data_IF_894186560370
#
_entry.id   IF_894186560370
#
_cell.length_a   1.000
_cell.length_b   1.000
_cell.length_c   1.000
_cell.angle_alpha   90.00
_cell.angle_beta   90.00
_cell.angle_gamma   90.00
#
_symmetry.space_group_name_H-M   'P 1'
#
loop_
_entity.id
_entity.type
_entity.pdbx_description
1 polymer ?
#
# COMPACT_ATOMS: atom_id res chain seq x y z
N UNK A 1 76.24 -61.31 12.22
CA UNK A 1 76.13 -59.63 12.39
C UNK A 1 75.01 -59.09 11.51
N UNK A 2 75.10 -59.42 9.91
CA UNK A 2 73.82 -58.87 9.33
C UNK A 2 72.40 -59.37 9.70
N UNK A 3 71.95 -60.13 10.52
CA UNK A 3 70.77 -60.25 11.26
C UNK A 3 70.38 -59.22 12.43
N UNK A 4 71.73 -59.06 13.11
CA UNK A 4 71.14 -58.16 14.62
C UNK A 4 71.08 -56.64 13.63
N UNK A 5 71.49 -56.55 12.46
CA UNK A 5 71.63 -55.02 11.70
C UNK A 5 70.03 -54.94 11.25
N UNK A 6 69.58 -55.79 10.97
CA UNK A 6 68.31 -55.96 10.17
C UNK A 6 67.08 -55.48 10.95
N UNK A 7 67.22 -56.21 12.38
CA UNK A 7 66.20 -56.00 13.28
C UNK A 7 66.29 -54.87 13.85
N UNK A 8 67.59 -53.99 14.18
CA UNK A 8 67.55 -52.58 14.58
C UNK A 8 67.00 -51.76 13.29
N UNK A 9 67.12 -51.78 12.38
CA UNK A 9 66.55 -50.97 11.18
C UNK A 9 65.18 -51.46 11.23
N UNK A 10 64.68 -52.02 11.48
CA UNK A 10 62.92 -52.88 11.58
C UNK A 10 62.56 -51.65 13.31
N UNK A 11 63.39 -52.17 14.04
CA UNK A 11 62.83 -51.33 15.15
C UNK A 11 62.86 -49.57 15.22
N UNK A 12 63.80 -48.91 14.54
CA UNK A 12 63.75 -47.72 13.91
C UNK A 12 62.65 -47.15 13.51
N UNK A 13 62.34 -48.18 12.25
CA UNK A 13 61.60 -47.85 11.30
C UNK A 13 60.35 -47.68 11.73
N UNK A 14 59.69 -48.77 12.89
CA UNK A 14 58.77 -48.54 13.59
C UNK A 14 58.50 -47.87 14.57
N UNK A 15 59.58 -47.13 15.26
CA UNK A 15 59.09 -46.14 15.80
C UNK A 15 59.38 -44.76 15.50
N UNK A 16 60.08 -44.64 14.09
CA UNK A 16 59.50 -43.34 12.78
C UNK A 16 58.07 -43.37 12.79
N UNK A 17 57.56 -44.32 12.56
CA UNK A 17 56.01 -44.85 11.86
C UNK A 17 55.21 -44.05 13.18
N UNK A 18 55.44 -44.70 14.41
CA UNK A 18 54.31 -44.40 15.35
C UNK A 18 54.68 -42.63 15.61
N UNK A 19 56.02 -42.27 15.44
CA UNK A 19 55.90 -41.24 15.68
C UNK A 19 55.35 -40.41 14.82
N UNK A 20 55.84 -40.35 13.47
CA UNK A 20 54.90 -39.76 12.27
C UNK A 20 53.11 -39.79 12.85
N UNK A 21 52.79 -41.28 12.72
CA UNK A 21 50.92 -41.33 13.16
C UNK A 21 50.76 -40.56 14.53
N UNK A 22 51.74 -40.33 15.58
CA UNK A 22 51.29 -39.57 16.92
C UNK A 22 51.06 -38.20 16.52
N UNK A 23 52.06 -37.89 15.93
CA UNK A 23 51.96 -36.49 14.99
C UNK A 23 51.23 -35.67 14.34
N UNK A 24 50.32 -36.89 13.34
CA UNK A 24 49.52 -36.67 12.65
C UNK A 24 47.95 -36.65 13.55
N UNK A 25 47.93 -37.42 13.99
CA UNK A 25 46.88 -37.46 15.21
C UNK A 25 46.61 -36.57 16.46
N UNK A 26 47.51 -36.12 16.44
CA UNK A 26 47.56 -34.31 17.46
C UNK A 26 47.50 -33.21 16.45
N UNK A 27 48.30 -33.10 15.33
CA UNK A 27 47.77 -32.20 14.54
C UNK A 27 46.13 -32.39 14.19
N UNK A 28 45.68 -33.61 13.47
CA UNK A 28 44.25 -33.28 13.34
C UNK A 28 43.42 -33.26 14.60
N UNK A 29 43.59 -33.25 15.48
CA UNK A 29 42.99 -33.44 16.75
C UNK A 29 42.81 -31.39 16.98
N UNK A 30 44.19 -31.01 16.96
CA UNK A 30 43.98 -29.58 17.25
C UNK A 30 43.58 -28.95 16.24
N UNK A 31 43.65 -29.29 15.14
CA UNK A 31 42.53 -28.76 13.71
C UNK A 31 41.02 -28.28 14.07
N UNK A 32 40.44 -29.73 14.64
CA UNK A 32 39.27 -30.20 15.05
C UNK A 32 38.74 -29.23 15.63
N UNK A 33 39.27 -29.36 17.07
CA UNK A 33 39.26 -28.33 18.17
C UNK A 33 39.24 -26.90 18.03
N UNK A 34 40.59 -26.21 17.18
CA UNK A 34 40.25 -24.98 16.82
C UNK A 34 38.99 -24.81 15.49
N UNK A 35 37.61 -24.83 17.17
CA UNK A 35 36.23 -24.21 16.10
C UNK A 35 36.64 -22.84 15.48
N UNK A 36 36.35 -21.89 14.69
CA UNK A 36 36.24 -20.49 13.98
C UNK A 36 35.92 -19.80 15.45
N UNK A 37 36.39 -18.94 16.00
CA UNK A 37 35.69 -18.19 16.98
C UNK A 37 34.98 -17.36 16.25
N UNK A 38 33.98 -17.16 15.59
CA UNK A 38 32.84 -16.48 15.43
C UNK A 38 33.00 -15.33 16.09
N UNK A 39 33.41 -14.29 15.77
CA UNK A 39 33.31 -13.28 16.43
C UNK A 39 31.44 -12.96 16.23
N UNK A 40 30.73 -12.83 17.56
CA UNK A 40 29.06 -12.26 17.48
C UNK A 40 29.21 -11.06 17.92
N UNK A 41 28.43 -10.00 17.39
CA UNK A 41 27.68 -8.68 17.88
C UNK A 41 26.32 -8.76 18.13
N UNK A 42 25.90 -8.37 18.95
CA UNK A 42 24.31 -8.35 19.43
C UNK A 42 23.76 -6.99 18.19
N UNK A 43 22.47 -7.62 17.75
CA UNK A 43 21.57 -7.18 16.92
C UNK A 43 19.91 -6.97 17.38
N UNK A 44 19.36 -5.50 17.10
CA UNK A 44 18.14 -5.68 17.53
C UNK A 44 17.24 -6.37 16.49
N UNK A 45 16.23 -7.24 16.73
CA UNK A 45 15.25 -7.87 15.77
C UNK A 45 13.80 -7.45 15.96
N UNK A 46 13.01 -7.57 15.25
CA UNK A 46 11.64 -7.31 15.80
C UNK A 46 10.90 -8.65 16.03
N UNK A 47 10.27 -8.95 17.63
CA UNK A 47 9.91 -9.82 17.64
C UNK A 47 8.58 -10.16 17.27
N UNK A 48 8.08 -8.89 16.76
CA UNK A 48 6.44 -8.98 16.01
C UNK A 48 6.51 -8.25 14.66
N UNK A 49 5.31 -8.47 14.20
CA UNK A 49 4.96 -7.61 12.55
C UNK A 49 4.74 -6.08 13.01
N UNK A 50 5.47 -5.32 12.54
CA UNK A 50 5.42 -3.37 13.34
C UNK A 50 4.92 -3.11 11.53
N UNK A 51 3.81 -2.56 11.67
CA UNK A 51 3.37 -1.58 10.14
C UNK A 51 4.31 -0.49 9.99
N UNK A 52 4.33 0.25 9.34
CA UNK A 52 4.48 1.23 9.02
C UNK A 52 3.36 2.76 9.57
N UNK A 53 4.80 3.29 10.12
CA UNK A 53 4.12 5.11 11.24
C UNK A 53 4.04 4.22 12.10
N UNK A 54 4.45 2.70 12.59
CA UNK A 54 3.67 2.62 13.94
C UNK A 54 4.92 3.17 15.08
N UNK A 55 4.82 3.40 16.31
CA UNK A 55 5.54 3.54 17.28
C UNK A 55 6.04 2.37 17.94
N UNK A 56 7.62 2.43 18.25
CA UNK A 56 8.22 1.48 18.23
C UNK A 56 8.19 0.99 19.74
N UNK A 57 7.96 0.16 20.10
CA UNK A 57 7.69 -0.28 22.22
C UNK A 57 9.12 -1.13 22.14
N UNK A 58 9.34 -1.21 23.23
CA UNK A 58 10.64 -2.30 23.37
C UNK A 58 9.81 -3.60 23.71
N UNK A 59 8.37 -3.12 23.80
CA UNK A 59 8.26 -5.71 23.62
C UNK A 59 8.13 -5.66 22.22
N UNK A 60 8.10 -4.66 21.31
CA UNK A 60 7.84 -5.38 19.50
C UNK A 60 9.49 -5.85 19.02
N UNK A 61 10.78 -5.61 20.34
CA UNK A 61 12.25 -6.10 20.09
C UNK A 61 12.82 -6.81 20.86
N UNK A 62 13.54 -7.64 20.43
CA UNK A 62 14.65 -8.51 20.63
C UNK A 62 15.87 -8.13 20.59
N UNK A 63 16.62 -8.67 21.33
CA UNK A 63 18.65 -8.70 21.03
C UNK A 63 18.67 -10.35 20.86
N UNK A 64 19.70 -9.99 19.59
CA UNK A 64 19.98 -11.77 19.02
C UNK A 64 21.42 -11.59 18.92
N UNK A 65 22.34 -12.02 19.20
CA UNK A 65 23.57 -12.82 19.07
C UNK A 65 23.72 -12.48 17.45
N UNK A 66 24.65 -12.46 16.75
CA UNK A 66 24.42 -12.95 15.16
C UNK A 66 26.19 -12.24 14.80
N UNK A 67 26.55 -13.20 13.65
CA UNK A 67 28.34 -12.91 12.99
C UNK A 67 28.18 -12.09 13.06
N UNK A 68 29.31 -11.11 13.34
CA UNK A 68 29.94 -9.80 12.79
C UNK A 68 30.32 -9.79 11.61
N UNK A 69 30.72 -10.66 10.70
CA UNK A 69 31.38 -10.73 9.50
C UNK A 69 29.66 -10.48 8.45
N UNK A 70 28.60 -10.81 8.91
CA UNK A 70 27.14 -10.36 8.35
C UNK A 70 26.59 -9.90 8.97
N UNK A 71 26.93 -9.01 9.65
CA UNK A 71 26.32 -8.08 10.47
C UNK A 71 25.62 -7.04 9.42
N UNK A 72 24.73 -6.48 9.23
CA UNK A 72 24.84 -5.27 8.24
C UNK A 72 25.15 -4.07 9.20
N UNK A 73 26.19 -3.04 8.43
CA UNK A 73 26.31 -2.16 8.85
C UNK A 73 25.91 -1.38 9.87
N UNK A 74 24.90 -0.70 9.30
CA UNK A 74 23.87 0.04 9.87
C UNK A 74 22.88 -0.66 10.96
N UNK A 75 22.87 -1.90 11.20
CA UNK A 75 22.02 -2.95 12.16
C UNK A 75 22.33 -1.94 13.79
N UNK A 76 20.98 -1.76 14.30
CA UNK A 76 21.15 -1.07 15.38
C UNK A 76 21.10 -2.61 17.03
N UNK A 77 22.27 -1.77 17.17
CA UNK A 77 22.86 -2.90 18.89
C UNK A 77 21.72 -2.80 20.12
N UNK A 78 21.65 -1.88 20.12
CA UNK A 78 20.87 -1.38 21.47
C UNK A 78 19.09 -1.00 21.28
N UNK A 79 18.43 -2.27 22.17
CA UNK A 79 16.87 -1.56 22.28
C UNK A 79 16.56 -0.18 22.19
N UNK A 80 17.29 0.24 23.17
CA UNK A 80 17.10 2.23 23.39
C UNK A 80 17.19 3.26 22.07
N UNK A 81 17.73 2.41 21.27
CA UNK A 81 18.11 3.10 20.09
C UNK A 81 17.18 3.11 18.82
N UNK A 82 16.17 1.97 19.20
CA UNK A 82 14.78 1.92 18.32
C UNK A 82 13.95 2.18 19.47
N UNK A 83 13.67 2.38 20.35
CA UNK A 83 12.43 2.63 21.33
C UNK A 83 12.13 4.27 21.37
N UNK A 84 10.87 4.52 20.70
CA UNK A 84 9.92 6.07 21.01
C UNK A 84 10.60 6.35 19.53
N UNK A 85 11.23 5.77 18.34
CA UNK A 85 11.17 5.94 17.32
C UNK A 85 9.60 5.45 16.12
N UNK A 86 9.53 5.75 15.36
CA UNK A 86 8.59 5.15 14.32
C UNK A 86 9.23 4.49 13.32
N UNK A 87 8.41 2.95 12.58
CA UNK A 87 9.05 2.69 12.15
C UNK A 87 8.71 3.35 10.46
N UNK A 88 9.82 3.36 9.68
CA UNK A 88 9.70 4.09 8.24
C UNK A 88 9.03 3.46 6.96
N UNK A 89 8.90 1.63 7.48
CA UNK A 89 8.86 0.84 6.29
C UNK A 89 7.47 -0.39 7.05
N UNK A 90 6.87 -0.91 6.57
CA UNK A 90 6.94 -2.46 7.46
C UNK A 90 7.55 -3.18 7.43
N UNK A 91 8.05 -3.73 9.23
CA UNK A 91 8.74 -4.65 9.07
C UNK A 91 7.94 -5.86 9.88
N UNK A 92 8.72 -7.28 9.28
CA UNK A 92 8.45 -8.70 9.41
C UNK A 92 8.95 -8.84 10.80
N UNK A 93 8.47 -9.75 11.24
CA UNK A 93 9.21 -10.66 12.67
C UNK A 93 10.46 -11.25 12.47
N UNK A 94 11.32 -10.80 13.21
CA UNK A 94 12.58 -12.00 13.16
C UNK A 94 13.79 -10.84 12.36
N UNK A 95 13.29 -9.21 11.41
CA UNK A 95 13.87 -8.51 11.04
C UNK A 95 15.00 -8.15 11.62
N UNK A 96 16.28 -8.17 11.16
CA UNK A 96 17.47 -7.20 12.09
C UNK A 96 16.96 -5.47 11.54
N UNK A 97 16.74 -4.95 12.76
CA UNK A 97 16.37 -3.47 12.55
C UNK A 97 17.79 -3.00 12.28
N UNK A 98 17.42 -1.77 11.30
CA UNK A 98 18.35 -0.88 11.02
C UNK A 98 17.95 0.46 10.95
N UNK A 99 19.21 1.15 11.04
CA UNK A 99 18.86 3.06 11.10
C UNK A 99 17.73 3.33 10.17
N UNK A 100 18.08 2.86 8.91
CA UNK A 100 17.29 3.63 7.77
C UNK A 100 15.18 2.93 7.67
N UNK A 101 15.61 1.45 8.49
CA UNK A 101 14.17 0.85 9.11
C UNK A 101 13.02 2.52 10.25
N UNK A 102 14.34 3.23 10.70
CA UNK A 102 13.90 4.05 11.97
C UNK A 102 13.47 5.55 11.55
N UNK A 103 12.50 6.30 12.08
CA UNK A 103 12.58 7.77 11.33
C UNK A 103 12.08 8.58 13.46
N UNK A 104 12.19 9.23 13.28
CA UNK A 104 12.14 10.42 14.36
C UNK A 104 10.99 10.73 14.50
N UNK A 105 10.40 10.95 13.26
CA UNK A 105 8.91 11.76 13.12
C UNK A 105 7.70 10.49 12.74
N UNK A 106 7.08 10.41 13.23
CA UNK A 106 5.44 10.11 12.44
C UNK A 106 5.51 10.05 11.11
N UNK A 107 5.75 8.67 10.69
CA UNK A 107 5.21 8.96 9.03
C UNK A 107 4.06 8.91 8.58
N UNK A 108 3.59 10.20 7.88
CA UNK A 108 2.16 10.43 7.59
C UNK A 108 2.27 9.30 6.39
N UNK A 109 1.09 8.95 6.03
CA UNK A 109 0.89 8.19 5.03
C UNK A 109 1.34 8.71 3.56
N UNK A 110 1.91 7.93 2.26
CA UNK A 110 2.12 8.14 1.28
C UNK A 110 1.26 9.08 0.77
N UNK A 111 -0.20 8.72 0.88
CA UNK A 111 -1.30 9.92 0.37
C UNK A 111 -1.26 11.37 0.88
N UNK A 112 -1.04 11.04 1.90
CA UNK A 112 -1.28 12.22 3.09
C UNK A 112 0.60 13.85 2.35
N UNK A 113 1.05 13.11 1.97
CA UNK A 113 2.22 13.97 1.92
C UNK A 113 2.02 14.25 0.17
N UNK A 114 1.57 13.95 -0.38
CA UNK A 114 1.20 13.97 -1.74
C UNK A 114 -0.03 15.16 -1.53
N UNK A 115 -0.81 15.40 -0.78
CA UNK A 115 -1.81 16.19 -0.78
C UNK A 115 -1.58 17.76 -0.59
N UNK A 116 -1.12 18.47 -1.87
CA UNK A 116 -1.03 20.01 -1.27
C UNK A 116 -1.88 20.96 -0.28
N UNK A 117 -0.80 21.66 -0.28
CA UNK A 117 -1.87 22.80 1.19
C UNK A 117 -3.02 23.30 0.64
N UNK A 118 -3.82 23.13 1.52
CA UNK A 118 -5.32 23.99 1.33
C UNK A 118 -6.45 22.78 0.56
N UNK A 119 -5.63 21.79 -0.27
CA UNK A 119 -6.67 20.61 -0.64
C UNK A 119 -6.68 19.83 0.36
N UNK A 120 -7.65 18.26 0.16
CA UNK A 120 -7.99 17.41 0.57
C UNK A 120 -8.46 16.55 -0.24
N UNK A 121 -7.54 15.24 0.07
CA UNK A 121 -8.17 13.44 -0.67
C UNK A 121 -9.56 13.57 -0.12
N UNK A 122 -10.59 13.10 -1.02
CA UNK A 122 -11.67 12.52 -1.09
C UNK A 122 -11.86 11.41 -1.63
N UNK A 123 -12.28 9.90 -1.13
CA UNK A 123 -12.56 8.98 -1.70
C UNK A 123 -14.14 8.44 -2.22
N UNK A 124 -14.33 8.52 -3.46
CA UNK A 124 -15.74 8.18 -4.06
C UNK A 124 -15.48 6.73 -4.66
N UNK A 125 -16.40 6.12 -4.23
CA UNK A 125 -16.92 4.42 -4.97
C UNK A 125 -16.83 4.68 -5.65
N UNK A 126 -15.73 3.83 -6.61
CA UNK A 126 -16.33 3.42 -8.24
C UNK A 126 -17.28 2.66 -8.83
N UNK A 127 -18.13 3.04 -9.05
CA UNK A 127 -19.21 2.37 -9.35
C UNK A 127 -19.68 1.92 -10.83
N UNK A 128 -18.88 2.46 -11.78
CA UNK A 128 -18.81 2.79 -12.65
C UNK A 128 -17.81 2.04 -13.78
N UNK A 129 -17.78 1.44 -14.82
CA UNK A 129 -17.16 0.77 -16.14
C UNK A 129 -15.92 1.34 -15.92
N UNK A 130 -15.96 2.64 -15.90
CA UNK A 130 -13.92 3.14 -16.08
C UNK A 130 -13.54 2.69 -14.28
N UNK A 131 -13.80 3.50 -13.94
CA UNK A 131 -13.23 3.24 -12.44
C UNK A 131 -13.02 1.62 -12.15
N UNK A 132 -13.71 0.94 -11.98
CA UNK A 132 -13.99 -0.62 -11.56
C UNK A 132 -13.31 -1.42 -12.77
N UNK A 133 -12.50 -1.04 -14.11
CA UNK A 133 -11.75 -1.92 -14.97
C UNK A 133 -10.42 -1.38 -14.59
N UNK A 134 -10.14 -0.50 -13.81
CA UNK A 134 -8.41 -0.10 -13.78
C UNK A 134 -8.68 1.05 -15.39
N UNK A 135 -9.45 1.72 -15.77
CA UNK A 135 -9.07 2.62 -16.42
C UNK A 135 -8.63 4.13 -16.26
N UNK A 136 -8.91 4.22 -15.25
CA UNK A 136 -8.92 4.98 -14.20
C UNK A 136 -7.14 5.14 -13.60
N UNK A 137 -6.61 5.65 -13.71
CA UNK A 137 -5.07 5.80 -12.76
C UNK A 137 -4.55 7.20 -12.25
N UNK A 138 -3.61 7.06 -10.64
CA UNK A 138 -3.34 8.23 -10.21
C UNK A 138 -3.13 9.21 -11.51
N UNK A 139 -2.89 10.03 -11.39
CA UNK A 139 -2.47 11.36 -11.91
C UNK A 139 -3.41 12.08 -13.24
N UNK A 140 -4.30 10.96 -13.82
CA UNK A 140 -5.80 11.09 -14.30
C UNK A 140 -6.37 12.51 -14.06
N UNK A 141 -6.98 12.77 -14.65
CA UNK A 141 -8.19 14.20 -14.97
C UNK A 141 -9.48 13.62 -14.78
N UNK A 142 -10.34 13.57 -13.88
CA UNK A 142 -11.85 13.61 -13.99
C UNK A 142 -12.62 14.77 -14.04
N UNK A 143 -14.00 15.04 -14.42
CA UNK A 143 -15.38 15.76 -14.55
C UNK A 143 -16.08 14.46 -13.45
N UNK A 144 -16.91 15.14 -12.31
CA UNK A 144 -17.67 14.86 -11.85
C UNK A 144 -19.24 15.26 -12.25
N UNK A 145 -19.85 14.22 -12.59
CA UNK A 145 -21.49 14.61 -13.25
C UNK A 145 -22.51 13.75 -11.92
N UNK A 146 -23.36 15.07 -11.44
CA UNK A 146 -24.27 14.51 -10.72
C UNK A 146 -25.67 14.72 -11.51
N UNK A 147 -26.31 13.62 -10.91
CA UNK A 147 -27.86 13.38 -11.44
C UNK A 147 -28.50 13.45 -10.10
N UNK A 148 -29.60 14.82 -10.09
CA UNK A 148 -30.23 15.10 -8.88
C UNK A 148 -32.06 14.12 -9.00
N UNK A 149 -32.52 13.55 -8.62
CA UNK A 149 -33.89 13.32 -8.46
C UNK A 149 -34.62 13.97 -7.71
N UNK A 150 -35.41 15.18 -8.24
CA UNK A 150 -36.57 15.65 -7.41
C UNK A 150 -38.03 15.67 -7.98
N UNK A 151 -38.75 15.32 -7.01
CA UNK A 151 -39.87 15.35 -6.84
C UNK A 151 -40.38 16.65 -6.90
N UNK A 152 -41.31 16.65 -7.89
CA UNK A 152 -42.01 17.94 -8.58
C UNK A 152 -43.49 17.60 -8.31
N UNK A 153 -44.39 18.42 -7.18
CA UNK A 153 -45.95 18.03 -7.10
C UNK A 153 -46.83 18.96 -8.25
N UNK A 154 -47.05 18.52 -9.16
CA UNK A 154 -47.86 19.27 -10.29
C UNK A 154 -49.65 19.47 -9.28
N UNK A 155 -50.30 20.53 -9.82
CA UNK A 155 -52.36 20.43 -9.49
C UNK A 155 -52.25 20.41 -10.59
N UNK A 156 -52.87 19.11 -10.80
CA UNK A 156 -54.18 19.37 -11.81
C UNK A 156 -55.01 20.33 -11.95
N UNK A 157 -56.06 20.40 -13.00
CA UNK A 157 -56.98 21.22 -13.62
C UNK A 157 -58.09 21.22 -12.93
N UNK A 158 -58.11 19.38 -12.36
CA UNK A 158 -58.80 19.07 -11.61
C UNK A 158 -58.85 19.30 -9.84
N UNK A 159 -57.78 20.21 -9.66
CA UNK A 159 -57.41 19.99 -7.81
C UNK A 159 -56.84 18.82 -7.42
N UNK A 160 -56.52 17.68 -8.13
CA UNK A 160 -55.74 16.56 -7.71
C UNK A 160 -54.17 16.95 -7.98
N UNK A 161 -53.48 16.58 -7.02
CA UNK A 161 -52.17 16.84 -6.58
C UNK A 161 -51.04 15.11 -7.34
N UNK A 162 -50.53 15.49 -8.43
CA UNK A 162 -49.39 14.28 -9.09
C UNK A 162 -48.31 14.97 -8.37
N UNK A 163 -47.34 14.03 -7.74
CA UNK A 163 -45.92 13.62 -7.65
C UNK A 163 -45.43 13.18 -8.75
N UNK A 164 -44.60 14.03 -9.48
CA UNK A 164 -43.50 13.12 -10.18
C UNK A 164 -42.13 13.71 -10.07
N UNK A 165 -41.65 11.94 -10.25
CA UNK A 165 -40.02 12.52 -10.08
C UNK A 165 -39.15 12.42 -11.43
N UNK A 166 -38.25 13.83 -11.44
CA UNK A 166 -38.00 14.33 -12.53
C UNK A 166 -36.13 14.19 -11.98
N UNK A 167 -35.59 13.79 -13.28
CA UNK A 167 -33.59 13.61 -12.80
C UNK A 167 -33.39 14.89 -13.43
N UNK A 168 -32.76 15.10 -13.34
CA UNK A 168 -31.85 16.31 -13.64
C UNK A 168 -30.20 16.00 -13.15
N UNK A 169 -29.33 15.96 -14.31
CA UNK A 169 -28.14 16.23 -14.44
C UNK A 169 -27.02 17.26 -14.78
N UNK A 170 -25.84 17.31 -14.58
CA UNK A 170 -25.21 18.43 -14.32
C UNK A 170 -23.83 18.20 -14.59
N UNK A 171 -22.63 18.46 -14.79
CA UNK A 171 -21.29 18.49 -14.75
C UNK A 171 -20.94 19.34 -13.15
N UNK A 172 -20.57 19.12 -12.51
CA UNK A 172 -21.24 19.70 -10.90
C UNK A 172 -19.57 20.18 -10.82
N UNK A 173 -18.33 19.18 -10.54
CA UNK A 173 -17.34 19.88 -10.18
C UNK A 173 -16.06 19.16 -11.76
N UNK A 174 -15.46 20.07 -12.01
CA UNK A 174 -14.26 20.14 -13.61
C UNK A 174 -12.45 19.69 -13.19
N UNK A 175 -11.79 19.27 -13.85
CA UNK A 175 -10.69 19.02 -13.55
C UNK A 175 -10.01 18.75 -12.39
N UNK A 176 -10.76 17.32 -12.00
CA UNK A 176 -10.16 16.79 -10.56
C UNK A 176 -9.12 15.91 -10.58
N UNK A 177 -7.95 15.82 -10.07
CA UNK A 177 -7.00 15.15 -10.23
C UNK A 177 -7.15 13.87 -9.19
N UNK A 178 -7.28 12.84 -10.04
CA UNK A 178 -6.84 11.45 -9.45
C UNK A 178 -5.48 11.12 -8.72
N UNK A 179 -5.84 10.93 -6.86
CA UNK A 179 -4.53 10.62 -5.80
C UNK A 179 -3.92 9.70 -6.24
N UNK A 180 -5.54 8.57 -6.16
CA UNK A 180 -4.85 6.74 -6.04
C UNK A 180 -6.68 6.00 -6.26
N UNK A 181 -6.21 5.11 -6.91
CA UNK A 181 -7.39 3.96 -7.04
C UNK A 181 -7.30 2.86 -5.90
N UNK A 182 -8.46 2.72 -5.34
CA UNK A 182 -8.24 1.48 -4.11
C UNK A 182 -9.23 0.57 -4.59
N UNK A 183 -8.83 -0.52 -4.45
CA UNK A 183 -8.99 -1.77 -4.18
C UNK A 183 -9.66 -2.60 -5.87
N UNK A 184 -8.55 -1.96 -6.76
CA UNK A 184 -8.11 -2.38 -8.30
C UNK A 184 -7.03 -3.84 -8.38
N UNK A 185 -6.83 -3.90 -6.79
CA UNK A 185 -5.74 -5.53 -7.04
C UNK A 185 -6.37 -6.39 -6.28
N UNK A 186 -6.48 -7.66 -7.37
CA UNK A 186 -6.75 -9.33 -6.58
C UNK A 186 -5.83 -9.15 -5.39
N UNK A 187 -6.32 -9.24 -4.24
CA UNK A 187 -5.65 -9.60 -3.40
C UNK A 187 -6.05 -10.90 -3.10
N UNK A 188 -5.12 -11.37 -2.77
CA UNK A 188 -4.75 -13.14 -2.73
C UNK A 188 -5.05 -13.20 -1.24
N UNK A 189 -5.50 -12.68 -0.49
CA UNK A 189 -6.08 -13.11 1.04
C UNK A 189 -7.63 -13.34 0.95
N UNK A 190 -8.32 -13.80 1.73
CA UNK A 190 -10.02 -14.30 0.93
C UNK A 190 -10.45 -13.33 1.89
N UNK A 191 -10.17 -11.98 1.99
CA UNK A 191 -11.01 -11.23 2.91
C UNK A 191 -12.10 -10.45 1.77
N UNK A 192 -12.69 -10.07 2.07
CA UNK A 192 -14.03 -9.05 1.41
C UNK A 192 -13.57 -7.83 0.73
N UNK A 193 -13.70 -8.43 -0.81
CA UNK A 193 -13.05 -7.38 -1.90
C UNK A 193 -13.81 -6.16 -1.62
N UNK A 194 -13.02 -4.90 -1.10
CA UNK A 194 -13.61 -3.92 -1.07
C UNK A 194 -13.62 -3.21 -2.02
N UNK A 195 -14.92 -2.80 -2.30
CA UNK A 195 -15.80 -1.67 -3.47
C UNK A 195 -14.42 -1.15 -3.78
N UNK A 196 -13.65 -1.01 -5.17
CA UNK A 196 -13.09 0.19 -5.62
C UNK A 196 -13.62 1.58 -5.39
N UNK A 197 -12.56 2.71 -4.99
CA UNK A 197 -12.76 3.87 -4.60
C UNK A 197 -11.66 4.64 -6.05
N UNK A 198 -12.21 5.88 -5.97
CA UNK A 198 -11.30 6.69 -6.86
C UNK A 198 -11.61 7.60 -5.66
N UNK A 199 -9.85 7.96 -5.33
CA UNK A 199 -9.38 9.28 -4.58
C UNK A 199 -9.03 10.46 -5.26
N UNK A 200 -9.74 11.56 -5.04
CA UNK A 200 -9.98 12.81 -5.91
C UNK A 200 -9.07 14.04 -5.05
N UNK A 201 -8.26 14.66 -5.52
CA UNK A 201 -7.52 15.91 -4.98
C UNK A 201 -8.76 16.77 -5.64
N UNK A 202 -9.61 17.32 -4.06
CA UNK A 202 -10.31 18.80 -4.37
C UNK A 202 -10.04 19.66 -2.76
N UNK A 203 -10.97 20.57 -3.11
CA UNK A 203 -10.87 21.75 -2.21
C UNK A 203 -11.55 21.17 -0.96
N UNK A 204 -11.76 22.11 0.19
CA UNK A 204 -12.64 21.52 1.13
C UNK A 204 -13.98 22.09 0.83
N UNK A 205 -14.26 22.87 0.00
CA UNK A 205 -15.86 23.17 -0.21
C UNK A 205 -15.99 22.06 -1.32
N UNK A 206 -15.42 21.51 -2.59
CA UNK A 206 -15.78 20.49 -3.04
C UNK A 206 -15.74 19.20 -2.40
N UNK A 207 -15.46 19.24 -1.31
CA UNK A 207 -15.45 17.89 -0.69
C UNK A 207 -16.75 18.01 0.20
N UNK A 208 -17.10 18.96 0.56
CA UNK A 208 -18.63 19.18 1.51
C UNK A 208 -19.53 18.98 -0.04
N UNK A 209 -19.72 19.13 -1.24
CA UNK A 209 -20.23 19.28 -2.30
C UNK A 209 -20.39 17.71 -2.34
N UNK A 210 -19.36 17.10 -2.86
CA UNK A 210 -19.21 15.74 -2.83
C UNK A 210 -19.82 14.88 -1.81
N UNK A 211 -19.72 15.18 -0.65
CA UNK A 211 -20.26 14.50 0.74
C UNK A 211 -21.96 14.55 0.28
N UNK A 212 -22.35 15.86 0.29
CA UNK A 212 -23.79 15.68 -0.18
C UNK A 212 -24.22 14.97 -0.86
N UNK A 213 -23.71 15.01 -1.99
CA UNK A 213 -24.10 14.22 -3.53
C UNK A 213 -23.68 12.49 -3.03
N UNK A 214 -22.92 12.41 -2.10
CA UNK A 214 -22.61 11.15 -2.26
C UNK A 214 -23.87 10.41 -1.36
N UNK A 215 -23.89 11.37 -0.16
CA UNK A 215 -24.81 10.46 1.03
C UNK A 215 -26.23 10.64 0.43
N UNK A 216 -26.98 11.42 -0.16
CA UNK A 216 -28.45 11.58 -0.88
C UNK A 216 -28.53 10.53 -1.42
N UNK A 217 -29.93 9.90 -0.77
CA UNK A 217 -30.29 9.04 -1.29
C UNK A 217 -30.90 8.93 -2.98
N UNK A 218 -31.03 10.48 -3.38
CA UNK A 218 -31.41 11.12 -4.58
C UNK A 218 -30.63 11.45 -5.59
N UNK A 219 -29.23 11.29 -5.25
CA UNK A 219 -28.62 11.65 -6.16
C UNK A 219 -27.70 10.81 -6.43
N UNK A 220 -27.22 10.33 -7.98
CA UNK A 220 -25.77 9.62 -8.70
C UNK A 220 -24.82 10.43 -9.03
N UNK A 221 -23.89 9.92 -8.76
CA UNK A 221 -22.64 10.38 -9.61
C UNK A 221 -21.51 9.22 -10.30
N UNK A 222 -21.54 10.28 -11.01
CA UNK A 222 -20.73 9.08 -12.33
C UNK A 222 -19.11 10.16 -12.70
N UNK A 223 -18.18 9.34 -13.02
CA UNK A 223 -16.75 10.26 -13.56
C UNK A 223 -16.86 10.03 -14.78
N UNK A 224 -16.78 11.05 -15.33
CA UNK A 224 -15.53 11.45 -16.60
C UNK A 224 -14.67 11.53 -16.77
N UNK A 225 -14.15 11.20 -17.37
CA UNK A 225 -12.16 10.92 -17.72
C UNK A 225 -12.39 11.89 -18.85
N UNK A 226 -11.22 12.34 -18.38
CA UNK A 226 -10.75 13.52 -18.95
C UNK A 226 -9.55 12.93 -20.44
N UNK A 227 -9.45 13.30 -21.31
CA UNK A 227 -8.63 12.94 -22.37
C UNK A 227 -6.56 13.62 -21.94
N UNK A 228 -5.86 12.64 -22.30
CA UNK A 228 -4.26 13.65 -22.04
C UNK A 228 -3.57 14.35 -22.18
N UNK A 229 -4.55 15.09 -23.48
CA UNK A 229 -4.05 16.36 -23.92
C UNK A 229 -5.00 17.22 -23.51
N UNK A 230 -5.68 17.33 -22.84
CA UNK A 230 -6.85 18.23 -22.37
C UNK A 230 -6.15 19.68 -21.81
N UNK A 231 -6.55 20.57 -21.94
CA UNK A 231 -5.73 21.89 -21.19
C UNK A 231 -6.33 22.56 -19.98
N UNK A 232 -6.92 21.39 -19.42
CA UNK A 232 -7.59 21.62 -18.19
C UNK A 232 -7.78 23.04 -17.48
N UNK A 233 -8.57 23.17 -18.64
CA UNK A 233 -9.55 24.52 -18.58
C UNK A 233 -11.19 23.65 -18.56
N UNK A 234 -12.15 24.97 -17.59
CA UNK A 234 -13.18 24.11 -17.52
C UNK A 234 -14.09 24.35 -18.82
N UNK A 235 -15.19 23.75 -19.22
CA UNK A 235 -15.93 23.58 -19.94
C UNK A 235 -17.24 23.97 -19.36
N UNK A 236 -18.10 25.41 -19.89
CA UNK A 236 -19.42 25.36 -19.53
C UNK A 236 -20.29 24.50 -20.29
N UNK A 237 -21.14 24.04 -19.21
CA UNK A 237 -21.92 22.77 -19.59
C UNK A 237 -23.51 23.28 -18.71
N UNK A 238 -24.22 23.07 -20.13
CA UNK A 238 -25.60 23.41 -19.57
C UNK A 238 -26.30 21.90 -18.99
N UNK A 239 -27.48 22.21 -17.26
CA UNK A 239 -27.92 21.23 -17.29
C UNK A 239 -28.85 20.78 -17.96
N UNK A 240 -28.77 19.03 -17.89
CA UNK A 240 -30.09 18.95 -18.51
C UNK A 240 -30.73 17.83 -17.90
N UNK A 241 -32.34 18.06 -18.74
CA UNK A 241 -33.64 17.24 -17.66
C UNK A 241 -34.00 15.81 -18.73
N UNK A 242 -34.71 15.25 -18.16
CA UNK A 242 -35.31 14.47 -19.38
C UNK A 242 -35.86 15.12 -20.31
N UNK A 243 -36.78 16.24 -20.42
CA UNK A 243 -37.38 16.83 -21.06
C UNK A 243 -36.70 17.28 -21.74
N UNK A 244 -35.61 17.76 -21.64
CA UNK A 244 -34.46 18.70 -22.29
C UNK A 244 -34.13 17.42 -23.62
N UNK A 245 -33.58 16.51 -22.62
CA UNK A 245 -32.93 15.61 -23.74
C UNK A 245 -33.65 14.78 -24.57
N UNK A 246 -35.30 14.85 -24.55
CA UNK A 246 -36.41 13.99 -25.31
C UNK A 246 -36.51 15.35 -26.03
N UNK A 247 -36.74 16.61 -26.45
CA UNK A 247 -36.74 17.69 -27.31
C UNK A 247 -35.20 17.53 -28.41
N UNK A 248 -34.24 18.03 -27.13
CA UNK A 248 -33.37 17.66 -28.12
C UNK A 248 -32.86 17.04 -29.31
N UNK A 249 -32.79 15.42 -29.08
CA UNK A 249 -32.21 14.62 -29.48
C UNK A 249 -33.39 14.06 -30.03
N UNK A 250 -34.72 14.48 -29.69
CA UNK A 250 -36.08 13.95 -30.84
C UNK A 250 -36.76 12.80 -30.10
N UNK A 251 -35.97 12.24 -28.88
CA UNK A 251 -36.77 11.20 -28.54
C UNK A 251 -38.25 10.66 -28.47
N UNK A 252 -38.70 9.64 -28.85
CA UNK A 252 -39.94 9.40 -28.87
C UNK A 252 -40.69 8.73 -27.93
N UNK A 253 -41.79 9.71 -27.28
CA UNK A 253 -42.42 9.35 -25.87
C UNK A 253 -42.85 7.68 -26.20
N UNK A 254 -42.72 6.86 -25.49
CA UNK A 254 -43.51 5.86 -25.36
C UNK A 254 -45.62 6.29 -25.33
N UNK A 255 -45.87 5.65 -25.99
CA UNK A 255 -48.00 5.60 -25.81
C UNK A 255 -47.86 4.95 -24.83
N UNK A 256 -49.04 5.42 -24.41
CA UNK A 256 -50.19 5.17 -23.10
C UNK A 256 -50.03 4.02 -23.57
N UNK A 257 -49.83 2.43 -22.82
CA UNK A 257 -50.67 1.38 -23.03
C UNK A 257 -52.27 1.39 -22.73
N UNK A 258 -52.80 0.92 -24.04
CA UNK A 258 -54.62 1.21 -23.37
C UNK A 258 -54.71 -0.10 -22.49
#
# INVERSE_FOLDING_TARGET
MRKRIGILLMIVGLALAAFAGLTVINVTRAAREAKPVIKQVQVVVAAQDIAQGSPITASMLETKPFPADFAPSEAVSSINDAVNRYSATNIVKGQIITRPLLSDTKQVGKLALSIPKGKVAFALPASDLLSGNGQIQPGDRVDILVTFFVKMTSIGPDGQTSDEERATTQTTLQDLEVLDVLGTGAGSDGGNAKSPAVVLLVDPQQAVTLKLAKDSDKAVIDLALRGSSDDHKQHETDGETEDSVIVKYKFRKPEPVK
#
